data_IF_794984860514
#
_entry.id   IF_794984860514
#
_cell.length_a   1.000
_cell.length_b   1.000
_cell.length_c   1.000
_cell.angle_alpha   90.00
_cell.angle_beta   90.00
_cell.angle_gamma   90.00
#
_symmetry.space_group_name_H-M   'P 1'
#
loop_
_entity.id
_entity.type
_entity.pdbx_description
1 polymer ?
#
# COMPACT_ATOMS: atom_id res chain seq x y z
N UNK A 1 -3.75 4.07 -2.90
CA UNK A 1 -4.42 2.42 -3.19
C UNK A 1 -3.99 1.65 -2.01
N UNK A 2 -2.37 1.27 -1.81
CA UNK A 2 -1.52 0.75 -0.75
C UNK A 2 -2.33 0.82 0.79
N UNK A 3 -2.24 2.39 1.37
CA UNK A 3 -2.40 2.61 2.46
C UNK A 3 -4.25 2.48 2.73
N UNK A 4 -5.11 2.41 1.63
CA UNK A 4 -6.22 2.41 1.58
C UNK A 4 -6.24 0.30 2.16
N UNK A 5 -5.97 0.21 1.23
CA UNK A 5 -6.09 -1.48 1.82
C UNK A 5 -5.54 -2.31 2.81
N UNK A 6 -4.06 -1.54 3.41
CA UNK A 6 -3.45 -1.91 4.40
C UNK A 6 -3.95 -1.49 5.62
N UNK A 7 -5.03 -0.47 5.65
CA UNK A 7 -6.11 0.02 6.52
C UNK A 7 -7.51 -0.93 6.65
N UNK A 8 -7.95 -1.39 5.40
CA UNK A 8 -9.20 -1.44 5.35
C UNK A 8 -9.18 -3.57 5.04
N UNK A 9 -7.85 -4.07 4.82
CA UNK A 9 -7.59 -5.17 4.16
C UNK A 9 -8.32 -5.96 3.35
N UNK A 10 -9.13 -7.07 3.95
CA UNK A 10 -10.36 -7.83 2.77
C UNK A 10 -11.67 -7.08 3.14
N UNK A 11 -11.45 -6.29 4.05
CA UNK A 11 -12.97 -5.42 3.82
C UNK A 11 -12.65 -4.10 2.88
N UNK A 12 -11.58 -3.76 2.09
CA UNK A 12 -11.74 -2.48 1.45
C UNK A 12 -12.77 -2.59 0.46
N UNK A 13 -13.07 -3.93 -0.26
CA UNK A 13 -14.36 -3.74 -1.15
C UNK A 13 -15.29 -3.23 -0.64
N UNK A 14 -15.57 -4.20 0.38
CA UNK A 14 -17.12 -3.32 1.62
C UNK A 14 -17.70 -1.66 1.38
N UNK A 15 -16.28 -1.34 1.39
CA UNK A 15 -16.37 0.13 2.24
C UNK A 15 -16.51 0.97 0.76
N UNK A 16 -15.41 0.47 -0.49
CA UNK A 16 -16.25 1.22 -1.66
C UNK A 16 -17.19 0.60 -2.14
N UNK A 17 -17.97 0.34 -2.03
CA UNK A 17 -19.32 -0.65 -2.19
C UNK A 17 -20.59 0.31 -1.48
N UNK A 18 -19.92 0.39 0.29
CA UNK A 18 -20.58 1.36 0.90
C UNK A 18 -20.69 2.83 0.57
N UNK A 19 -19.47 3.06 0.04
CA UNK A 19 -19.34 4.58 -0.22
C UNK A 19 -20.44 5.45 -1.46
N UNK A 20 -20.36 3.86 -1.91
CA UNK A 20 -20.86 3.71 -3.44
C UNK A 20 -22.38 4.14 -3.19
N UNK A 21 -22.78 3.30 -2.12
CA UNK A 21 -24.20 3.27 -1.62
C UNK A 21 -24.97 4.16 -0.75
N UNK A 22 -24.11 4.87 -0.06
CA UNK A 22 -24.30 6.35 0.70
C UNK A 22 -24.54 7.64 -0.30
N UNK A 23 -23.60 7.53 -1.35
CA UNK A 23 -23.71 8.39 -2.66
C UNK A 23 -25.14 8.47 -3.65
N UNK A 24 -24.72 7.38 -3.83
CA UNK A 24 -26.62 7.15 -4.57
C UNK A 24 -27.78 7.30 -3.87
N UNK A 25 -27.50 7.24 -2.08
CA UNK A 25 -29.24 7.61 -1.15
C UNK A 25 -28.99 9.24 -1.15
N UNK A 26 -28.13 10.14 -0.60
CA UNK A 26 -27.84 11.40 -1.21
C UNK A 26 -27.79 12.10 -2.12
N UNK A 27 -27.20 11.46 -3.67
CA UNK A 27 -28.06 12.18 -4.54
C UNK A 27 -29.24 12.72 -4.87
N UNK A 28 -29.47 13.61 -5.00
CA UNK A 28 -30.77 14.56 -5.17
C UNK A 28 -30.65 15.05 -6.16
N UNK A 29 -31.22 14.86 -7.82
CA UNK A 29 -31.33 15.74 -8.80
C UNK A 29 -30.28 15.86 -9.44
N UNK A 30 -30.48 16.53 -10.78
CA UNK A 30 -29.51 16.17 -11.68
C UNK A 30 -27.83 17.50 -11.97
N UNK A 31 -27.66 17.93 -10.37
CA UNK A 31 -27.04 18.64 -9.90
C UNK A 31 -25.63 18.16 -9.29
N UNK A 32 -25.61 17.07 -9.72
CA UNK A 32 -24.28 15.90 -8.87
C UNK A 32 -23.68 14.89 -9.60
N UNK A 33 -24.18 15.17 -10.84
CA UNK A 33 -23.11 14.53 -12.42
C UNK A 33 -21.85 14.05 -12.36
N UNK A 34 -21.56 15.60 -11.81
CA UNK A 34 -19.87 15.37 -11.85
C UNK A 34 -19.34 14.13 -10.95
N UNK A 35 -19.90 14.78 -9.51
CA UNK A 35 -19.37 14.07 -8.24
C UNK A 35 -19.57 13.04 -8.69
N UNK A 36 -20.63 12.45 -9.30
CA UNK A 36 -21.06 10.67 -9.19
C UNK A 36 -20.14 10.29 -9.62
N UNK A 37 -19.35 10.97 -10.91
CA UNK A 37 -18.18 10.21 -12.36
C UNK A 37 -16.93 10.42 -11.82
N UNK A 38 -17.13 11.36 -10.23
CA UNK A 38 -15.48 11.20 -10.04
C UNK A 38 -15.45 10.11 -8.76
N UNK A 39 -16.59 9.80 -8.25
CA UNK A 39 -16.58 8.61 -7.45
C UNK A 39 -16.77 7.05 -7.66
N UNK A 40 -17.68 7.53 -9.44
CA UNK A 40 -17.03 5.66 -10.01
C UNK A 40 -16.31 6.04 -10.66
N UNK A 41 -15.02 6.63 -11.02
CA UNK A 41 -13.67 6.64 -11.31
C UNK A 41 -12.76 6.26 -10.49
N UNK A 42 -12.80 6.70 -8.82
CA UNK A 42 -12.03 6.20 -8.16
C UNK A 42 -12.46 5.05 -7.55
N UNK A 43 -13.73 4.60 -7.77
CA UNK A 43 -14.19 3.20 -7.03
C UNK A 43 -13.57 2.51 -7.98
N UNK A 44 -13.61 2.85 -9.18
CA UNK A 44 -13.44 2.01 -10.45
C UNK A 44 -11.75 1.51 -10.35
N UNK A 45 -11.20 2.23 -9.90
CA UNK A 45 -9.34 2.16 -10.04
C UNK A 45 -9.36 1.17 -8.24
N UNK A 46 -10.05 1.14 -7.62
CA UNK A 46 -9.75 0.82 -6.51
C UNK A 46 -9.97 -1.11 -6.57
N UNK A 47 -11.43 -1.05 -6.98
CA UNK A 47 -11.83 -2.08 -7.41
C UNK A 47 -10.62 -2.72 -8.53
N UNK A 48 -10.56 -2.29 -9.55
CA UNK A 48 -9.53 -3.28 -10.56
C UNK A 48 -7.79 -3.06 -9.51
N UNK A 49 -8.09 -2.43 -8.73
CA UNK A 49 -6.90 -2.51 -8.13
C UNK A 49 -6.82 -4.01 -7.58
N UNK A 50 -7.62 -3.71 -6.63
CA UNK A 50 -8.15 -4.70 -5.60
C UNK A 50 -8.40 -6.73 -6.59
N UNK A 51 -9.03 -6.86 -7.93
CA UNK A 51 -9.36 -7.66 -8.69
C UNK A 51 -8.42 -8.20 -9.68
N UNK A 52 -7.86 -7.10 -10.51
CA UNK A 52 -6.69 -7.25 -11.36
C UNK A 52 -5.14 -7.53 -11.02
N UNK A 53 -5.05 -6.49 -9.86
CA UNK A 53 -3.85 -6.41 -9.66
C UNK A 53 -3.52 -6.05 -7.97
N UNK A 54 -3.63 -7.39 -7.72
CA UNK A 54 -3.69 -7.69 -6.22
C UNK A 54 -2.00 -7.62 -5.80
N UNK A 55 -1.44 -8.50 -6.38
CA UNK A 55 -0.26 -8.72 -6.49
C UNK A 55 0.65 -7.78 -6.78
N UNK A 56 0.16 -6.84 -7.10
CA UNK A 56 0.69 -5.56 -7.71
C UNK A 56 1.03 -4.28 -7.08
N UNK A 57 -0.18 -4.11 -6.60
CA UNK A 57 -0.34 -3.24 -6.14
C UNK A 57 -1.00 -3.05 -4.55
N UNK A 58 -1.78 -4.17 -4.20
CA UNK A 58 -1.91 -4.29 -2.82
C UNK A 58 -1.25 -4.77 -1.85
N UNK A 59 -0.71 -6.09 -2.23
CA UNK A 59 -0.05 -6.95 -1.54
C UNK A 59 1.58 -7.39 -2.54
N UNK A 60 2.25 -6.48 -3.29
CA UNK A 60 3.10 -6.70 -3.74
C UNK A 60 4.30 -7.70 -3.22
N UNK A 61 4.76 -8.48 -3.58
CA UNK A 61 5.80 -9.43 -3.04
C UNK A 61 7.30 -9.00 -2.52
N UNK A 62 7.71 -8.94 -0.90
CA UNK A 62 8.68 -7.92 -1.11
C UNK A 62 9.95 -8.05 -1.68
N UNK A 63 10.79 -6.71 -1.64
CA UNK A 63 12.01 -6.69 -2.41
C UNK A 63 12.85 -7.43 -1.26
N UNK A 64 12.95 -7.46 -0.23
CA UNK A 64 13.12 -8.16 0.88
C UNK A 64 12.62 -8.72 1.93
N UNK A 65 12.73 -9.74 2.42
CA UNK A 65 12.40 -11.00 3.47
C UNK A 65 12.94 -10.23 4.67
N UNK A 66 12.44 -10.62 5.80
CA UNK A 66 12.95 -10.70 7.13
C UNK A 66 14.28 -11.57 7.31
N UNK A 67 14.75 -12.25 6.60
CA UNK A 67 15.48 -13.31 6.77
C UNK A 67 16.91 -12.64 5.91
N UNK A 68 16.63 -11.70 4.38
CA UNK A 68 17.53 -11.01 3.68
C UNK A 68 18.16 -9.67 5.04
N UNK A 69 17.35 -9.11 5.66
CA UNK A 69 18.16 -8.17 6.25
C UNK A 69 18.80 -8.99 7.54
N UNK A 70 18.29 -10.08 8.20
CA UNK A 70 19.58 -10.66 9.24
C UNK A 70 20.84 -11.09 8.57
N UNK A 71 21.11 -11.49 7.15
CA UNK A 71 21.92 -12.64 6.77
C UNK A 71 22.88 -11.32 5.93
N UNK A 72 22.08 -10.25 5.04
CA UNK A 72 22.75 -9.36 4.48
C UNK A 72 22.94 -8.09 5.41
N UNK A 73 22.49 -8.18 5.80
CA UNK A 73 23.19 -6.51 6.96
C UNK A 73 23.39 -6.45 8.05
N UNK A 74 23.39 -8.10 8.46
CA UNK A 74 23.84 -8.49 10.04
C UNK A 74 23.24 -8.03 11.00
N UNK A 75 22.03 -7.99 10.63
CA UNK A 75 20.84 -7.57 12.15
C UNK A 75 20.80 -9.00 12.87
N UNK A 76 20.09 -8.23 13.90
CA UNK A 76 19.61 -9.50 14.74
C UNK A 76 18.29 -9.49 14.91
N UNK A 77 17.68 -10.11 14.91
CA UNK A 77 15.91 -10.85 15.21
C UNK A 77 15.68 -9.54 16.14
N UNK A 78 14.50 -8.37 15.80
CA UNK A 78 13.87 -7.74 16.57
C UNK A 78 13.08 -6.73 16.21
N UNK A 79 12.38 -6.22 16.78
CA UNK A 79 11.64 -4.41 16.70
C UNK A 79 11.89 -3.75 15.66
N UNK A 80 13.41 -3.72 15.08
CA UNK A 80 13.97 -3.09 14.14
C UNK A 80 13.37 -3.53 13.31
N UNK A 81 13.78 -4.90 12.80
CA UNK A 81 13.55 -5.81 11.32
C UNK A 81 11.92 -5.29 10.86
N UNK A 82 11.23 -5.43 11.80
CA UNK A 82 9.93 -5.46 11.53
C UNK A 82 9.79 -3.83 11.09
N UNK A 83 10.17 -2.91 11.85
CA UNK A 83 10.17 -1.29 11.38
C UNK A 83 11.00 -1.42 10.09
N UNK A 84 11.90 -1.60 9.60
CA UNK A 84 12.66 -1.56 8.34
C UNK A 84 11.69 -2.38 7.24
N UNK A 85 11.36 -3.73 7.40
CA UNK A 85 10.48 -4.07 6.51
C UNK A 85 8.79 -3.41 6.54
N UNK A 86 8.61 -2.67 7.28
CA UNK A 86 7.37 -1.82 6.93
C UNK A 86 8.08 -0.58 6.31
N UNK A 87 8.84 0.01 6.45
CA UNK A 87 9.47 1.14 5.74
C UNK A 87 9.65 0.99 4.11
N UNK A 88 10.16 -0.58 4.04
CA UNK A 88 10.23 -0.86 2.68
C UNK A 88 9.11 -1.53 1.85
N UNK A 89 8.38 -2.05 3.00
CA UNK A 89 6.99 -2.27 2.32
C UNK A 89 6.19 -0.70 1.69
N UNK A 90 6.16 0.24 2.69
CA UNK A 90 5.61 1.29 1.71
C UNK A 90 6.64 2.11 0.53
N UNK A 91 7.85 2.23 0.38
CA UNK A 91 8.30 2.54 -0.42
C UNK A 91 8.56 1.86 -1.63
N UNK A 92 8.14 0.51 -1.63
CA UNK A 92 7.91 -0.46 -2.83
C UNK A 92 6.62 -0.11 -3.40
N UNK A 93 5.76 0.24 -2.04
CA UNK A 93 4.12 0.29 -3.01
C UNK A 93 3.98 1.69 -3.39
N UNK A 94 4.50 2.27 -2.93
CA UNK A 94 4.46 3.95 -3.79
C UNK A 94 5.59 3.73 -4.89
N UNK A 95 6.16 3.10 -5.86
CA UNK A 95 7.18 2.60 -6.51
C UNK A 95 8.72 3.72 -6.01
N UNK A 96 9.00 4.07 -4.95
CA UNK A 96 9.88 5.03 -4.82
C UNK A 96 10.89 3.73 -4.60
N UNK A 97 11.31 2.33 -4.51
CA UNK A 97 11.86 1.08 -4.26
C UNK A 97 11.14 0.19 -5.08
N UNK A 98 12.02 0.16 -6.71
CA UNK A 98 11.84 -1.18 -7.37
C UNK A 98 12.03 -2.32 -7.67
N UNK A 99 13.39 -2.53 -7.11
CA UNK A 99 14.53 -3.49 -7.12
C UNK A 99 15.49 -3.60 -5.80
N UNK A 100 15.88 -5.05 -6.41
CA UNK A 100 16.20 -5.27 -4.44
C UNK A 100 17.71 -4.61 -4.37
N UNK A 101 18.36 -4.08 -4.88
CA UNK A 101 19.46 -3.21 -4.95
C UNK A 101 18.95 -2.21 -4.10
N UNK A 102 17.71 -1.17 -4.62
CA UNK A 102 17.61 0.05 -3.76
C UNK A 102 16.47 -0.20 -2.26
N UNK A 103 15.92 -1.46 -2.48
CA UNK A 103 15.95 -2.21 -1.18
C UNK A 103 16.94 -2.26 -0.41
N UNK A 104 18.11 -2.58 -0.56
CA UNK A 104 19.12 -2.59 0.22
C UNK A 104 19.57 -1.51 0.53
N UNK A 105 20.06 -0.59 0.16
CA UNK A 105 20.48 0.99 -0.21
C UNK A 105 19.60 1.58 1.20
N UNK A 106 18.38 1.76 0.45
CA UNK A 106 17.53 1.93 1.64
C UNK A 106 17.15 1.70 2.98
N UNK A 107 17.54 0.45 2.83
CA UNK A 107 17.78 -0.56 4.24
C UNK A 107 18.64 0.24 5.34
N UNK A 108 19.99 0.20 4.37
CA UNK A 108 21.36 0.79 5.16
C UNK A 108 21.25 2.10 5.81
N UNK A 109 20.32 2.93 4.63
CA UNK A 109 20.11 4.16 5.49
C UNK A 109 19.58 4.01 6.37
N UNK A 110 18.40 3.57 6.79
CA UNK A 110 17.85 3.50 7.56
C UNK A 110 18.38 2.81 8.78
N UNK A 111 19.60 2.26 8.44
CA UNK A 111 20.10 1.17 9.84
C UNK A 111 21.06 2.61 10.60
N UNK A 112 21.55 3.54 9.43
CA UNK A 112 22.86 4.61 9.98
C UNK A 112 21.90 5.62 10.98
N UNK A 113 20.77 6.18 10.15
CA UNK A 113 19.94 7.05 10.81
C UNK A 113 19.73 7.31 12.33
N UNK A 114 19.63 5.61 12.65
CA UNK A 114 19.46 4.87 14.07
C UNK A 114 20.56 4.63 14.78
N UNK A 115 21.99 4.51 14.06
CA UNK A 115 22.95 4.24 14.75
C UNK A 115 23.80 5.29 15.44
N UNK A 116 23.53 6.71 15.26
CA UNK A 116 23.85 7.82 15.72
C UNK A 116 23.29 8.28 16.91
#
# INVERSE_FOLDING_TARGET
>A
IYRFFGDTQEAGVDVVLLALGDNLALVHGDQNVEQWEQICRTAGILLRAYYDQYREVVEPEPLLSGRDLLELLGMEPGPQVGRILKALREAQATGEVTTKEEALGLARSLLEERGG
#
